data_IF_476513316463
#
_entry.id   IF_476513316463
#
_cell.length_a   1.000
_cell.length_b   1.000
_cell.length_c   1.000
_cell.angle_alpha   90.00
_cell.angle_beta   90.00
_cell.angle_gamma   90.00
#
_symmetry.space_group_name_H-M   'P 1'
#
loop_
_entity.id
_entity.type
_entity.pdbx_description
1 polymer ?
#
# COMPACT_ATOMS: atom_id res chain seq x y z
N UNK A 1 -14.89 -8.71 -5.81
CA UNK A 1 -13.84 -8.22 -5.83
C UNK A 1 -13.56 -7.03 -6.40
N UNK A 2 -12.57 -6.20 -5.58
CA UNK A 2 -11.95 -4.94 -6.10
C UNK A 2 -10.74 -5.21 -7.11
N UNK A 3 -10.22 -4.11 -8.04
CA UNK A 3 -9.11 -4.10 -8.78
C UNK A 3 -8.88 -2.53 -8.83
N UNK A 4 -8.02 -1.86 -8.39
CA UNK A 4 -6.78 -0.66 -8.31
C UNK A 4 -6.11 -0.69 -9.07
N UNK A 5 -5.69 0.27 -10.07
CA UNK A 5 -4.48 0.64 -10.56
C UNK A 5 -3.89 1.41 -10.19
N UNK A 6 -2.76 1.82 -9.46
CA UNK A 6 -2.57 2.88 -9.00
C UNK A 6 -0.22 3.14 -9.31
N UNK A 7 -0.56 4.44 -10.15
CA UNK A 7 0.82 4.89 -10.12
C UNK A 7 1.65 5.50 -9.58
N UNK A 8 2.34 5.29 -8.68
CA UNK A 8 3.02 6.05 -7.55
C UNK A 8 4.74 6.72 -8.62
N UNK A 9 4.27 7.90 -8.36
CA UNK A 9 5.77 9.10 -9.00
C UNK A 9 6.44 9.23 -7.90
N UNK A 10 7.86 8.91 -8.01
CA UNK A 10 9.29 9.32 -7.57
C UNK A 10 8.89 10.09 -6.55
N UNK A 11 9.57 10.07 -4.99
CA UNK A 11 8.97 11.06 -4.71
C UNK A 11 9.65 13.09 -4.60
N UNK A 12 8.93 14.18 -4.00
CA UNK A 12 8.93 13.77 -2.67
C UNK A 12 7.87 13.08 -1.49
N UNK A 13 7.00 13.03 -2.00
CA UNK A 13 5.98 12.29 -0.91
C UNK A 13 6.28 10.75 -1.36
N UNK A 14 6.76 10.04 -0.18
CA UNK A 14 6.07 9.11 -0.21
C UNK A 14 5.03 8.51 -0.19
N UNK A 15 4.19 7.37 -0.63
CA UNK A 15 2.84 7.27 -1.03
C UNK A 15 2.80 5.58 0.09
N UNK A 16 1.85 5.40 0.82
CA UNK A 16 1.75 4.21 1.53
C UNK A 16 0.32 3.47 1.48
N UNK A 17 0.43 2.63 1.40
CA UNK A 17 -1.21 1.98 1.05
C UNK A 17 -0.95 0.97 2.06
N UNK A 18 -2.26 0.99 3.01
CA UNK A 18 -2.46 -0.38 3.64
C UNK A 18 -4.12 -0.36 3.53
N UNK A 19 -4.08 -2.23 3.44
CA UNK A 19 -5.69 -3.09 3.24
C UNK A 19 -5.75 -3.71 4.52
N UNK A 20 -6.93 -3.87 4.96
CA UNK A 20 -6.65 -4.73 6.52
C UNK A 20 -7.55 -6.21 6.07
N UNK A 21 -7.99 -6.25 4.80
CA UNK A 21 -8.17 -7.63 3.74
C UNK A 21 -7.50 -8.22 3.17
N UNK A 22 -7.37 -9.93 2.66
CA UNK A 22 -6.42 -10.57 2.04
C UNK A 22 -6.63 -9.63 0.58
N UNK A 23 -5.63 -9.39 0.27
CA UNK A 23 -5.31 -8.70 -1.39
C UNK A 23 -3.74 -9.09 -1.53
N UNK A 24 -3.44 -8.85 -3.14
CA UNK A 24 -2.49 -9.04 -4.53
C UNK A 24 -1.72 -8.07 -4.60
N UNK A 25 -1.01 -7.65 -4.77
CA UNK A 25 0.02 -6.68 -5.37
C UNK A 25 0.38 -6.84 -6.32
N UNK A 26 0.86 -6.65 -7.78
CA UNK A 26 1.31 -7.24 -9.12
C UNK A 26 1.65 -5.76 -9.08
N UNK A 27 3.10 -5.96 -9.69
CA UNK A 27 3.54 -4.67 -9.94
C UNK A 27 3.85 -4.95 -11.49
N UNK A 28 3.37 -3.34 -12.49
CA UNK A 28 3.30 -3.48 -13.92
C UNK A 28 4.91 -2.93 -13.88
N UNK A 29 5.26 -1.98 -13.70
CA UNK A 29 6.37 -1.18 -13.79
C UNK A 29 6.98 -0.66 -13.01
N UNK A 30 8.81 -0.98 -12.33
CA UNK A 30 9.74 -0.43 -11.55
C UNK A 30 9.71 -1.15 -10.09
N UNK A 31 9.66 -0.51 -9.09
CA UNK A 31 10.06 -1.50 -8.02
C UNK A 31 9.33 -1.28 -6.91
N UNK A 32 8.10 -2.33 -6.52
CA UNK A 32 7.59 -1.77 -5.22
C UNK A 32 8.66 -2.22 -3.94
N UNK A 33 8.52 -1.41 -2.87
CA UNK A 33 9.02 -2.04 -1.42
C UNK A 33 7.29 -2.30 -0.57
N UNK A 34 7.42 -3.30 -0.43
CA UNK A 34 6.32 -3.76 0.45
C UNK A 34 6.78 -3.97 1.86
N UNK A 35 6.50 -3.21 3.06
CA UNK A 35 6.88 -3.71 4.09
C UNK A 35 5.47 -4.60 4.62
N UNK A 36 6.00 -6.21 5.49
CA UNK A 36 4.96 -6.76 5.99
C UNK A 36 5.28 -7.48 7.13
N UNK A 37 4.42 -6.89 8.03
CA UNK A 37 5.04 -8.22 9.06
C UNK A 37 6.30 -7.71 9.64
N UNK A 38 6.47 -6.35 9.32
CA UNK A 38 8.36 -5.86 10.19
C UNK A 38 9.14 -6.51 9.17
N UNK A 39 8.92 -7.26 7.71
CA UNK A 39 10.02 -7.54 6.85
C UNK A 39 9.85 -6.69 5.83
N UNK A 40 10.85 -6.20 5.09
CA UNK A 40 10.73 -5.60 3.47
C UNK A 40 11.27 -6.47 2.58
N UNK A 41 10.07 -6.61 1.32
CA UNK A 41 9.80 -6.80 0.08
C UNK A 41 9.73 -6.11 -1.15
N UNK A 42 10.81 -6.39 -2.37
CA UNK A 42 11.41 -5.55 -2.94
C UNK A 42 10.58 -6.47 -3.91
N UNK A 43 9.75 -6.01 -4.70
CA UNK A 43 8.65 -6.52 -5.78
C UNK A 43 9.10 -6.19 -6.93
N UNK A 44 9.60 -6.61 -8.00
CA UNK A 44 9.95 -6.03 -9.08
C UNK A 44 8.93 -6.09 -10.31
N UNK A 45 9.09 -5.85 -11.06
CA UNK A 45 8.42 -5.48 -12.39
C UNK A 45 7.94 -7.10 -12.72
N UNK A 46 6.72 -7.12 -13.45
CA UNK A 46 5.76 -8.50 -13.17
C UNK A 46 6.02 -9.39 -12.38
N UNK A 47 5.88 -9.58 -11.03
CA UNK A 47 6.08 -9.65 -9.87
C UNK A 47 4.66 -9.25 -9.03
N UNK A 48 4.54 -10.45 -8.12
CA UNK A 48 3.56 -9.72 -6.91
C UNK A 48 3.42 -10.51 -5.49
N UNK A 49 3.22 -10.05 -4.88
CA UNK A 49 3.00 -10.26 -3.53
C UNK A 49 1.51 -10.52 -2.65
N UNK A 50 1.24 -11.45 -2.28
CA UNK A 50 0.06 -11.68 -1.71
C UNK A 50 -0.02 -11.42 -0.12
N UNK A 51 -0.76 -10.95 0.61
CA UNK A 51 -1.17 -10.03 1.77
C UNK A 51 -2.06 -10.87 2.58
N UNK A 52 -1.58 -11.83 3.36
CA UNK A 52 -2.68 -12.64 4.32
C UNK A 52 -3.68 -11.66 5.11
N UNK A 53 -4.80 -12.59 5.50
CA UNK A 53 -5.61 -11.47 6.43
C UNK A 53 -5.32 -11.20 7.58
N UNK A 54 -5.46 -9.77 7.87
CA UNK A 54 -5.39 -9.19 9.30
C UNK A 54 -3.68 -9.22 8.86
N UNK A 55 -2.71 -9.22 8.09
CA UNK A 55 -1.40 -9.07 8.33
C UNK A 55 -1.13 -7.42 7.81
N UNK A 56 -0.16 -6.79 8.66
CA UNK A 56 -0.03 -5.45 8.82
C UNK A 56 0.95 -5.18 7.45
N UNK A 57 0.39 -4.03 6.96
CA UNK A 57 1.35 -3.80 5.52
C UNK A 57 1.52 -2.93 5.58
N UNK A 58 2.74 -1.79 4.23
CA UNK A 58 2.85 -0.86 3.72
C UNK A 58 4.08 -1.13 2.47
N UNK A 59 2.80 -0.44 1.65
CA UNK A 59 3.35 -0.39 -0.05
C UNK A 59 4.01 0.80 -0.37
N UNK A 60 5.26 0.89 -0.83
CA UNK A 60 6.16 2.61 -0.86
C UNK A 60 6.97 2.45 -2.03
N UNK A 61 6.95 3.30 -2.20
CA UNK A 61 8.25 3.58 -3.77
C UNK A 61 9.10 4.15 -2.98
N UNK A 62 10.15 3.15 -3.24
CA UNK A 62 11.31 3.85 -2.54
C UNK A 62 12.14 4.80 -3.60
N UNK A 63 12.08 4.43 -4.95
CA UNK A 63 13.09 4.49 -6.05
C UNK A 63 12.76 6.10 -6.15
N UNK A 64 13.74 6.42 -7.23
CA UNK A 64 13.75 7.82 -7.79
C UNK A 64 13.21 8.09 -9.18
N UNK A 65 12.53 6.32 -9.75
CA UNK A 65 11.66 5.97 -11.01
C UNK A 65 10.04 5.83 -10.63
N UNK A 66 9.50 6.70 -11.47
CA UNK A 66 8.28 5.86 -11.56
C UNK A 66 7.26 4.20 -10.50
N UNK A 67 6.98 4.06 -9.24
CA UNK A 67 6.35 2.35 -9.91
C UNK A 67 4.97 2.55 -10.39
N UNK A 68 4.70 1.53 -10.97
CA UNK A 68 3.35 1.29 -11.24
C UNK A 68 2.71 -0.09 -10.61
N UNK A 69 1.77 -0.49 -10.31
CA UNK A 69 0.81 -1.84 -9.95
C UNK A 69 -0.32 -1.49 -9.72
N UNK A 70 -1.08 -3.09 -10.03
CA UNK A 70 -2.49 -2.95 -9.08
C UNK A 70 -2.45 -3.41 -7.65
N UNK A 71 -3.69 -3.17 -7.23
CA UNK A 71 -3.79 -4.20 -6.17
C UNK A 71 -5.34 -5.02 -5.83
N UNK A 72 -5.39 -6.13 -6.19
CA UNK A 72 -6.52 -6.94 -5.87
C UNK A 72 -7.06 -7.33 -4.75
N UNK A 73 -8.31 -7.43 -4.75
CA UNK A 73 -8.79 -7.40 -3.30
C UNK A 73 -10.35 -8.34 -3.31
N UNK A 74 -10.23 -9.15 -2.58
CA UNK A 74 -11.29 -9.92 -1.99
C UNK A 74 -11.81 -10.45 -0.95
N UNK A 75 -13.20 -10.38 -0.21
CA UNK A 75 -14.16 -9.72 -0.93
C UNK A 75 -14.33 -7.83 -1.24
N UNK A 76 -14.64 -7.62 -1.89
CA UNK A 76 -14.95 -5.82 -1.80
C UNK A 76 -15.22 -4.92 -0.88
N UNK A 77 -14.53 -4.54 0.31
CA UNK A 77 -14.73 -3.81 1.36
C UNK A 77 -14.06 -2.37 1.07
N UNK A 78 -14.44 -1.12 1.66
CA UNK A 78 -13.91 0.16 1.89
C UNK A 78 -12.52 0.12 2.87
N UNK A 79 -11.51 -0.42 2.85
CA UNK A 79 -11.21 -1.17 3.93
C UNK A 79 -9.63 -0.97 3.38
N UNK A 80 -9.38 -0.08 1.89
CA UNK A 80 -8.08 0.13 1.42
C UNK A 80 -8.12 1.50 1.51
N UNK A 81 -6.96 2.09 2.19
CA UNK A 81 -7.00 3.41 2.70
C UNK A 81 -5.51 3.60 2.38
N UNK A 82 -5.26 4.78 1.66
CA UNK A 82 -4.23 5.33 0.82
C UNK A 82 -3.77 6.58 1.95
N UNK A 83 -2.76 6.44 2.57
CA UNK A 83 -2.53 7.56 3.19
C UNK A 83 -1.39 8.12 2.40
N UNK A 84 -0.63 9.50 2.86
CA UNK A 84 0.38 9.99 2.14
C UNK A 84 0.96 10.15 3.77
N UNK A 85 2.11 10.07 4.18
CA UNK A 85 2.63 9.45 5.43
C UNK A 85 3.06 10.86 6.33
N UNK A 86 2.75 12.10 5.68
CA UNK A 86 2.76 13.37 5.83
C UNK A 86 1.51 14.27 6.32
N UNK A 87 0.38 13.06 6.15
CA UNK A 87 -1.08 14.33 7.18
C UNK A 87 -0.51 13.57 8.41
N UNK A 88 -0.45 14.50 9.33
CA UNK A 88 -0.73 14.29 11.03
C UNK A 88 -1.92 13.57 11.14
N UNK A 89 -2.19 12.89 12.06
CA UNK A 89 -3.07 12.23 12.16
C UNK A 89 -4.10 13.38 12.93
N UNK A 90 -5.37 13.24 12.66
CA UNK A 90 -6.65 14.17 13.11
C UNK A 90 -6.37 13.90 14.87
N UNK A 91 -6.43 15.06 15.21
CA UNK A 91 -6.94 14.83 16.59
C UNK A 91 -7.82 14.21 17.41
N UNK A 92 -7.57 12.91 17.81
CA UNK A 92 -8.55 11.69 18.17
C UNK A 92 -9.38 12.78 19.10
N UNK A 93 -10.52 12.69 18.49
CA UNK A 93 -12.15 13.33 19.39
C UNK A 93 -11.61 12.70 21.13
N UNK A 94 -11.08 13.92 21.81
CA UNK A 94 -11.01 13.85 23.14
C UNK A 94 -12.17 13.25 24.29
N UNK A 95 -12.77 11.84 24.39
CA UNK A 95 -13.49 12.19 25.81
C UNK A 95 -13.23 13.67 26.51
N UNK A 96 -13.78 14.24 26.34
CA UNK A 96 -14.39 14.81 27.76
C UNK A 96 -15.50 14.69 28.53
N UNK A 97 -15.27 14.16 29.71
CA UNK A 97 -15.76 13.73 30.50
C UNK A 97 -17.46 14.30 31.14
#
# INVERSE_FOLDING_TARGET
MLVIHEKCRPAPVKKTLSCFIPAVFFVLQGVLSMELEGEVHDISAQQGIEIPPHAKHRARNNSDAPVEFIVISHPTTRAIVLTSPDRPAAPGNGAVS
#
